data_IF_542837889013
#
_entry.id   IF_542837889013
#
_cell.length_a   1.000
_cell.length_b   1.000
_cell.length_c   1.000
_cell.angle_alpha   90.00
_cell.angle_beta   90.00
_cell.angle_gamma   90.00
#
_symmetry.space_group_name_H-M   'P 1'
#
loop_
_entity.id
_entity.type
_entity.pdbx_description
1 polymer ?
#
# COMPACT_ATOMS: atom_id res chain seq x y z
N UNK A 1 24.47 -30.33 19.35
CA UNK A 1 23.86 -28.59 18.98
C UNK A 1 23.11 -29.48 17.56
N UNK A 2 21.48 -29.09 17.96
CA UNK A 2 20.85 -29.19 16.40
C UNK A 2 20.97 -27.93 15.52
N UNK A 3 21.42 -28.69 14.29
CA UNK A 3 21.87 -27.66 13.06
C UNK A 3 20.30 -26.92 12.96
N UNK A 4 20.40 -25.96 13.12
CA UNK A 4 18.96 -24.71 12.76
C UNK A 4 18.69 -24.79 10.94
N UNK A 5 17.60 -25.74 10.79
CA UNK A 5 17.56 -25.31 9.05
C UNK A 5 16.47 -24.21 8.85
N UNK A 6 17.36 -23.42 8.56
CA UNK A 6 16.44 -22.28 8.05
C UNK A 6 15.57 -22.41 6.29
N UNK A 7 14.33 -21.88 6.44
CA UNK A 7 13.69 -21.97 5.26
C UNK A 7 13.29 -20.87 5.02
N UNK A 8 13.35 -20.13 3.54
CA UNK A 8 12.99 -19.02 2.71
C UNK A 8 11.32 -18.40 2.59
N UNK A 9 11.61 -17.77 3.91
CA UNK A 9 9.65 -17.01 3.99
C UNK A 9 9.25 -16.18 2.64
N UNK A 10 10.49 -15.59 1.93
CA UNK A 10 10.00 -14.70 0.70
C UNK A 10 11.34 -15.01 0.05
N UNK A 11 10.60 -15.20 -1.47
CA UNK A 11 12.10 -15.03 -2.53
C UNK A 11 12.72 -13.78 -2.86
N UNK A 12 13.82 -14.00 -3.25
CA UNK A 12 14.71 -12.60 -3.78
C UNK A 12 13.32 -11.57 -4.95
N UNK A 13 12.88 -12.14 -6.01
CA UNK A 13 12.23 -11.46 -6.51
C UNK A 13 11.07 -11.01 -5.74
N UNK A 14 10.04 -11.31 -4.77
CA UNK A 14 9.41 -10.47 -3.62
C UNK A 14 9.97 -9.49 -2.92
N UNK A 15 11.03 -9.88 -2.53
CA UNK A 15 11.80 -8.77 -1.66
C UNK A 15 12.33 -7.75 -2.38
N UNK A 16 12.57 -7.89 -3.88
CA UNK A 16 12.93 -6.66 -4.86
C UNK A 16 12.01 -5.76 -5.14
N UNK A 17 10.91 -6.67 -5.27
CA UNK A 17 9.15 -6.07 -5.62
C UNK A 17 8.88 -4.92 -4.30
N UNK A 18 9.27 -5.33 -3.60
CA UNK A 18 8.78 -4.71 -2.41
C UNK A 18 9.56 -3.83 -1.71
N UNK A 19 10.83 -3.79 -2.37
CA UNK A 19 11.93 -2.41 -2.09
C UNK A 19 10.92 -2.02 -3.38
N UNK A 20 11.00 -1.96 -4.31
CA UNK A 20 10.34 -0.68 -5.07
C UNK A 20 9.26 -0.14 -4.71
N UNK A 21 8.38 -1.50 -4.30
CA UNK A 21 6.68 -0.63 -3.70
C UNK A 21 7.28 0.60 -2.47
N UNK A 22 7.86 -0.31 -1.63
CA UNK A 22 8.31 0.41 -0.35
C UNK A 22 8.73 2.30 -0.58
N UNK A 23 9.47 1.81 -1.37
CA UNK A 23 10.42 3.28 -1.77
C UNK A 23 9.71 4.20 -2.77
N UNK A 24 8.61 3.78 -3.96
CA UNK A 24 7.45 4.54 -4.35
C UNK A 24 6.60 5.22 -3.78
N UNK A 25 6.37 4.30 -2.30
CA UNK A 25 5.29 4.72 -1.17
C UNK A 25 5.36 5.77 -0.34
N UNK A 26 7.16 5.77 -0.73
CA UNK A 26 7.72 6.76 0.36
C UNK A 26 7.63 8.25 -0.48
N UNK A 27 8.70 8.27 -1.78
CA UNK A 27 8.30 9.07 -2.38
C UNK A 27 6.98 9.87 -2.61
N UNK A 28 6.05 8.75 -2.62
CA UNK A 28 4.45 9.57 -3.32
C UNK A 28 4.20 10.52 -1.89
N UNK A 29 4.37 9.96 0.05
CA UNK A 29 4.10 10.41 0.34
C UNK A 29 5.30 11.44 0.82
N UNK A 30 6.12 11.71 0.85
CA UNK A 30 7.11 12.66 0.82
C UNK A 30 7.02 13.81 0.50
N UNK A 31 6.39 13.35 -1.12
CA UNK A 31 5.72 14.45 -2.42
C UNK A 31 4.70 14.98 -2.34
N UNK A 32 3.62 13.64 -1.85
CA UNK A 32 2.09 14.69 -2.18
C UNK A 32 1.64 15.30 -0.94
N UNK A 33 2.41 14.67 0.66
CA UNK A 33 1.88 15.44 2.00
C UNK A 33 2.08 17.35 1.80
N UNK A 34 3.50 17.60 1.41
CA UNK A 34 3.41 18.75 1.17
C UNK A 34 2.27 19.67 -0.39
N UNK A 35 2.58 19.25 -1.04
CA UNK A 35 1.40 19.74 -1.96
C UNK A 35 -0.48 19.35 -1.38
N UNK A 36 -0.80 18.55 -0.61
CA UNK A 36 -1.64 18.70 -0.21
C UNK A 36 -2.15 19.67 0.67
N UNK A 37 -1.22 20.58 1.47
CA UNK A 37 -0.67 21.67 2.88
C UNK A 37 -0.28 22.92 1.81
N UNK A 38 -0.38 23.22 0.94
CA UNK A 38 0.05 24.10 -0.31
C UNK A 38 -0.30 25.12 0.49
N UNK A 39 0.40 26.18 1.25
CA UNK A 39 0.11 27.48 2.04
C UNK A 39 0.05 27.31 3.51
N UNK A 40 0.49 26.40 3.92
CA UNK A 40 1.64 25.77 4.97
C UNK A 40 2.73 26.38 5.13
N UNK A 41 3.57 27.17 6.19
CA UNK A 41 5.19 27.15 6.12
C UNK A 41 6.11 26.27 5.38
N UNK A 42 5.87 24.98 6.48
CA UNK A 42 6.57 23.67 6.37
C UNK A 42 6.92 23.24 4.74
N UNK A 43 5.13 23.08 4.64
CA UNK A 43 5.17 22.48 3.21
C UNK A 43 5.63 23.29 2.06
N UNK A 44 5.38 24.87 2.10
CA UNK A 44 6.49 25.55 1.08
C UNK A 44 7.72 25.43 1.44
N UNK A 45 8.25 25.21 2.71
CA UNK A 45 9.91 25.01 2.77
C UNK A 45 10.35 23.88 2.38
N UNK A 46 9.83 22.55 2.51
CA UNK A 46 9.64 21.52 2.10
C UNK A 46 9.51 21.51 0.29
N UNK A 47 8.75 22.11 -0.15
CA UNK A 47 8.78 22.17 -1.66
C UNK A 47 9.80 22.64 -2.09
N UNK A 48 10.13 24.02 -1.62
CA UNK A 48 11.59 24.65 -1.64
C UNK A 48 12.83 23.77 -1.81
N UNK A 49 12.74 23.20 -0.39
CA UNK A 49 14.34 22.11 -0.76
C UNK A 49 13.92 21.04 -1.36
N UNK A 50 13.25 20.43 -1.49
CA UNK A 50 13.41 19.73 -2.75
C UNK A 50 13.47 20.17 -4.05
N UNK A 51 13.47 21.20 -4.72
CA UNK A 51 13.71 22.14 -5.59
C UNK A 51 12.53 22.91 -6.72
N UNK A 52 11.33 22.90 -6.36
CA UNK A 52 10.41 23.08 -6.15
C UNK A 52 9.20 22.69 -6.45
N UNK A 53 8.46 23.21 -6.97
CA UNK A 53 6.60 22.43 -7.11
C UNK A 53 7.28 21.53 -8.51
N UNK A 54 7.32 22.15 -9.34
CA UNK A 54 7.66 21.02 -10.87
C UNK A 54 8.09 20.25 -10.39
N UNK A 55 9.47 19.80 -9.79
CA UNK A 55 10.31 18.96 -9.73
C UNK A 55 9.42 17.71 -8.51
N UNK A 56 8.78 18.25 -7.23
CA UNK A 56 7.97 17.97 -6.85
C UNK A 56 6.87 16.88 -7.08
N UNK A 57 5.98 17.84 -8.15
CA UNK A 57 4.89 17.32 -9.02
C UNK A 57 5.66 16.15 -9.80
N UNK A 58 6.58 16.31 -10.57
CA UNK A 58 7.61 15.45 -11.67
C UNK A 58 7.90 14.34 -10.60
N UNK A 59 8.45 14.33 -9.90
CA UNK A 59 8.85 13.11 -9.18
C UNK A 59 7.93 12.20 -8.45
N UNK A 60 6.43 12.81 -8.00
CA UNK A 60 4.93 12.60 -7.44
C UNK A 60 4.63 11.61 -8.75
N UNK A 61 4.47 12.22 -9.83
CA UNK A 61 4.29 11.42 -11.39
C UNK A 61 4.79 9.90 -11.64
N UNK A 62 6.56 10.22 -11.26
CA UNK A 62 7.37 8.87 -11.64
C UNK A 62 6.76 8.04 -10.94
N UNK A 63 7.05 8.17 -9.52
CA UNK A 63 6.50 7.31 -8.30
C UNK A 63 5.18 6.77 -8.53
N UNK A 64 4.60 7.97 -9.15
CA UNK A 64 2.81 7.00 -9.03
C UNK A 64 2.81 6.20 -10.13
N UNK A 65 3.53 6.40 -11.59
CA UNK A 65 3.29 5.25 -11.94
C UNK A 65 4.23 3.93 -11.79
N UNK A 66 5.54 4.30 -10.96
CA UNK A 66 6.27 2.91 -10.78
C UNK A 66 5.54 2.16 -9.65
N UNK A 67 4.70 3.01 -8.84
CA UNK A 67 3.55 2.12 -7.93
C UNK A 67 2.37 1.06 -8.39
N UNK A 68 2.11 2.27 -9.71
CA UNK A 68 0.61 1.56 -10.03
C UNK A 68 1.19 0.24 -11.30
N UNK A 69 2.36 0.54 -11.53
CA UNK A 69 2.65 -0.56 -12.42
C UNK A 69 3.05 -1.73 -11.69
N UNK A 70 3.79 -1.73 -10.55
CA UNK A 70 4.48 -2.38 -9.73
C UNK A 70 3.05 -3.10 -8.71
N UNK A 71 1.79 -2.49 -8.48
CA UNK A 71 0.61 -2.92 -7.65
C UNK A 71 -0.10 -4.07 -9.01
N UNK A 72 0.08 -3.69 -10.03
CA UNK A 72 -0.30 -4.43 -11.53
C UNK A 72 0.38 -6.12 -10.96
N UNK A 73 1.25 -5.40 -11.39
CA UNK A 73 2.58 -6.67 -11.56
C UNK A 73 2.56 -7.57 -10.16
N UNK A 74 2.02 -7.05 -8.95
CA UNK A 74 1.61 -8.02 -7.64
C UNK A 74 1.08 -8.74 -7.63
N UNK A 75 -0.85 -7.93 -8.35
CA UNK A 75 -2.23 -8.18 -8.23
C UNK A 75 -1.80 -9.54 -9.51
N UNK A 76 -1.17 -9.63 -10.81
CA UNK A 76 -1.03 -10.37 -11.40
C UNK A 76 -0.01 -11.53 -10.92
N UNK A 77 1.05 -11.21 -10.23
CA UNK A 77 2.23 -12.28 -10.08
C UNK A 77 1.24 -13.46 -8.85
N UNK A 78 0.12 -12.69 -7.82
CA UNK A 78 -0.14 -13.55 -6.93
C UNK A 78 -1.21 -14.47 -7.44
N UNK A 79 -1.98 -13.29 -8.44
CA UNK A 79 -3.31 -14.60 -9.26
C UNK A 79 -2.33 -15.48 -9.46
N UNK A 80 -1.41 -15.57 -10.58
CA UNK A 80 -1.03 -16.27 -11.02
C UNK A 80 -0.44 -17.53 -9.89
N UNK A 81 0.13 -17.07 -9.12
CA UNK A 81 0.44 -18.20 -8.10
C UNK A 81 -1.01 -18.99 -7.30
N UNK A 82 -2.16 -18.07 -7.12
CA UNK A 82 -3.67 -18.48 -7.05
C UNK A 82 -4.21 -19.39 -7.49
N UNK A 83 -4.11 -18.66 -9.28
CA UNK A 83 -4.76 -19.64 -9.67
C UNK A 83 -4.21 -20.70 -10.54
N UNK A 84 -3.39 -20.54 -11.52
CA UNK A 84 -2.30 -21.19 -12.21
C UNK A 84 -1.73 -22.22 -11.09
N UNK A 85 -0.56 -21.96 -10.02
CA UNK A 85 0.31 -22.66 -9.50
C UNK A 85 -0.32 -23.24 -8.16
N UNK A 86 -2.01 -23.01 -7.45
CA UNK A 86 -2.51 -23.50 -6.78
C UNK A 86 -1.93 -23.20 -5.58
N UNK A 87 -0.67 -22.09 -5.60
CA UNK A 87 -0.36 -22.12 -3.95
C UNK A 87 -1.75 -22.06 -3.10
N UNK A 88 -1.72 -22.19 -2.21
CA UNK A 88 -2.52 -21.34 -1.09
C UNK A 88 -3.00 -20.02 -0.94
N UNK A 89 -4.04 -19.50 -0.84
CA UNK A 89 -3.83 -18.25 -0.78
C UNK A 89 -4.33 -17.17 1.08
N UNK A 90 -2.55 -17.77 1.44
CA UNK A 90 -2.87 -17.10 2.91
C UNK A 90 -3.20 -15.93 3.38
N UNK A 91 -3.19 -15.03 2.65
CA UNK A 91 -3.13 -13.89 2.66
C UNK A 91 -4.99 -13.60 3.18
N UNK A 92 -5.46 -14.20 2.14
CA UNK A 92 -7.14 -13.97 2.31
C UNK A 92 -7.45 -13.96 3.93
N UNK A 93 -8.55 -12.65 4.28
CA UNK A 93 -8.91 -12.54 5.61
C UNK A 93 -9.92 -13.76 5.60
N UNK A 94 -10.02 -13.97 6.89
CA UNK A 94 -11.07 -15.88 7.33
C UNK A 94 -11.70 -15.24 8.63
N UNK A 95 -12.82 -15.64 9.05
CA UNK A 95 -13.55 -15.28 10.22
C UNK A 95 -12.46 -15.68 11.64
N UNK A 96 -11.79 -16.79 11.41
CA UNK A 96 -10.89 -17.64 12.37
C UNK A 96 -9.62 -15.93 13.18
N UNK A 97 -9.25 -14.89 11.82
CA UNK A 97 -8.68 -14.03 12.03
C UNK A 97 -9.22 -13.30 13.43
N UNK A 98 -10.41 -12.79 13.15
CA UNK A 98 -11.23 -12.23 14.36
C UNK A 98 -11.21 -12.79 16.01
N UNK A 99 -10.95 -13.97 15.86
CA UNK A 99 -10.71 -14.89 16.88
C UNK A 99 -8.99 -14.80 16.94
N UNK A 100 -8.07 -14.69 16.22
CA UNK A 100 -6.91 -14.54 16.36
C UNK A 100 -6.38 -13.05 17.16
N UNK A 101 -7.30 -12.48 16.73
CA UNK A 101 -7.36 -10.73 17.15
C UNK A 101 -8.08 -10.71 18.73
N UNK A 102 -8.59 -11.04 18.98
CA UNK A 102 -9.92 -11.24 19.94
C UNK A 102 -8.23 -11.88 21.24
N UNK A 103 -7.93 -12.67 20.96
CA UNK A 103 -6.62 -13.70 21.74
C UNK A 103 -5.27 -12.83 21.73
N UNK A 104 -4.80 -12.25 20.73
CA UNK A 104 -3.61 -11.18 20.82
C UNK A 104 -4.60 -10.06 22.11
N UNK A 105 -5.68 -9.65 22.25
CA UNK A 105 -6.19 -8.76 23.17
C UNK A 105 -6.01 -9.15 24.51
N UNK A 106 -6.74 -10.54 24.34
CA UNK A 106 -6.19 -11.00 26.02
C UNK A 106 -5.05 -11.24 26.33
N UNK A 107 -3.88 -11.80 25.29
CA UNK A 107 -2.56 -11.50 26.20
C UNK A 107 -2.08 -10.56 26.36
N UNK A 108 -2.27 -9.35 25.46
CA UNK A 108 -1.75 -8.03 25.85
C UNK A 108 -2.53 -7.65 26.98
N UNK A 109 -3.74 -8.09 27.43
CA UNK A 109 -4.40 -7.46 29.04
C UNK A 109 -3.70 -8.42 29.94
N UNK A 110 -3.07 -9.54 29.23
CA UNK A 110 -2.41 -10.32 30.76
C UNK A 110 -3.76 -11.71 31.08
N UNK A 111 -4.68 -11.64 30.58
CA UNK A 111 -5.51 -12.24 31.00
C UNK A 111 -5.43 -14.37 30.15
N UNK A 112 -4.22 -14.26 29.27
CA UNK A 112 -3.82 -15.33 28.97
C UNK A 112 -2.43 -15.54 28.81
N UNK A 113 -1.22 -16.37 29.51
CA UNK A 113 -0.10 -16.35 29.67
C UNK A 113 0.84 -16.99 28.05
N UNK A 114 0.00 -17.58 27.02
CA UNK A 114 0.63 -18.61 26.07
C UNK A 114 -0.14 -17.24 24.86
N UNK A 115 1.32 -16.90 24.15
CA UNK A 115 1.10 -16.37 23.16
C UNK A 115 0.48 -17.16 21.75
N UNK A 116 -0.24 -16.20 20.66
CA UNK A 116 -1.58 -16.67 20.04
C UNK A 116 -0.83 -17.61 18.80
N UNK A 117 -0.70 -18.61 18.40
CA UNK A 117 -0.04 -19.19 17.00
C UNK A 117 -0.65 -18.99 15.99
N UNK A 118 0.11 -18.57 15.05
CA UNK A 118 -0.26 -17.95 13.80
C UNK A 118 -0.24 -18.84 12.66
N UNK A 119 -1.07 -19.16 11.52
CA UNK A 119 -0.46 -19.22 10.18
C UNK A 119 0.82 -18.53 9.49
N UNK A 120 0.69 -18.72 8.35
CA UNK A 120 2.30 -18.30 7.40
C UNK A 120 2.02 -16.69 8.01
N UNK A 121 0.96 -15.99 7.86
CA UNK A 121 0.19 -14.50 8.42
C UNK A 121 -0.52 -14.01 9.37
N UNK A 122 -0.21 -13.28 10.44
CA UNK A 122 -0.92 -13.44 11.14
C UNK A 122 -2.19 -12.02 10.76
N UNK A 123 -2.96 -12.01 12.04
CA UNK A 123 -4.32 -11.11 11.34
C UNK A 123 -4.25 -9.42 10.96
N UNK A 124 -3.13 -9.00 11.73
CA UNK A 124 -2.23 -7.68 11.29
C UNK A 124 -1.84 -7.70 10.02
N UNK A 125 -0.84 -8.50 9.74
CA UNK A 125 -0.01 -8.55 8.42
C UNK A 125 -1.40 -8.56 7.15
N UNK A 126 -2.54 -9.36 7.55
CA UNK A 126 -3.57 -9.89 6.70
C UNK A 126 -3.79 -8.18 6.54
N UNK A 127 -4.57 -7.65 7.75
CA UNK A 127 -4.89 -5.73 7.62
C UNK A 127 -4.21 -5.18 7.00
N UNK A 128 -3.04 -5.26 7.19
CA UNK A 128 -2.16 -4.27 6.72
C UNK A 128 -1.73 -4.43 5.16
N UNK A 129 -2.17 -5.70 4.79
CA UNK A 129 -2.28 -5.71 3.57
C UNK A 129 -3.15 -5.06 2.73
N UNK A 130 -4.43 -5.70 3.35
CA UNK A 130 -5.54 -5.63 2.91
C UNK A 130 -6.15 -3.70 2.45
N UNK A 131 -5.41 -3.16 3.54
CA UNK A 131 -5.74 -1.83 4.01
C UNK A 131 -4.74 -1.08 2.92
N UNK A 132 -3.74 -1.49 2.26
CA UNK A 132 -2.14 -1.30 1.36
C UNK A 132 -3.24 -1.29 0.17
N UNK A 133 -3.53 -2.72 -0.07
CA UNK A 133 -4.30 -2.72 -1.15
C UNK A 133 -5.07 -2.13 -1.93
N UNK A 134 -6.35 -2.19 -0.85
CA UNK A 134 -7.46 -0.45 -0.84
C UNK A 134 -7.05 0.44 -1.07
N UNK A 135 -6.34 1.25 -0.33
CA UNK A 135 -5.66 2.35 -0.13
C UNK A 135 -4.86 2.87 -1.36
N UNK A 136 -3.66 2.01 -2.35
CA UNK A 136 -3.08 2.20 -3.61
C UNK A 136 -3.91 2.00 -4.42
N UNK A 137 -5.02 0.98 -4.62
CA UNK A 137 -6.46 1.52 -5.66
C UNK A 137 -7.40 2.63 -5.45
N UNK A 138 -7.35 3.34 -4.79
CA UNK A 138 -8.46 4.06 -4.65
C UNK A 138 -6.81 5.43 -4.92
N UNK A 139 -5.96 5.63 -4.22
CA UNK A 139 -5.26 6.65 -4.70
C UNK A 139 -4.74 6.33 -5.78
N UNK A 140 -4.67 5.30 -6.80
CA UNK A 140 -4.16 5.27 -8.21
C UNK A 140 -4.99 5.68 -9.11
N UNK A 141 -6.33 5.66 -8.74
CA UNK A 141 -7.56 5.98 -9.65
C UNK A 141 -7.85 7.28 -9.39
N UNK A 142 -7.74 7.63 -7.87
CA UNK A 142 -8.00 9.65 -7.49
C UNK A 142 -6.78 9.99 -8.36
N UNK A 143 -5.58 9.63 -8.08
CA UNK A 143 -4.51 10.24 -8.67
C UNK A 143 -4.82 10.35 -10.41
N UNK A 144 -5.28 9.30 -10.72
CA UNK A 144 -5.80 9.44 -12.28
C UNK A 144 -6.40 10.26 -13.09
N UNK A 145 -7.91 10.29 -12.38
CA UNK A 145 -8.72 11.78 -12.02
C UNK A 145 -8.06 12.61 -12.49
N UNK A 146 -7.36 13.02 -11.65
CA UNK A 146 -6.38 14.92 -10.97
C UNK A 146 -5.74 14.82 -12.17
N UNK A 147 -4.66 13.47 -12.75
CA UNK A 147 -4.09 14.07 -13.66
C UNK A 147 -4.31 13.85 -15.13
N UNK A 148 -5.60 13.76 -15.35
CA UNK A 148 -6.31 14.00 -16.83
C UNK A 148 -7.38 14.21 -16.57
N UNK A 149 -8.28 15.33 -16.08
CA UNK A 149 -9.85 15.85 -15.81
C UNK A 149 -10.36 15.61 -16.90
N UNK A 150 -9.87 16.30 -18.02
CA UNK A 150 -10.28 16.69 -19.24
C UNK A 150 -10.95 15.03 -19.90
N UNK A 151 -9.94 13.97 -19.96
CA UNK A 151 -10.86 12.11 -20.07
C UNK A 151 -11.10 11.77 -19.25
N UNK A 152 -10.63 12.07 -18.23
CA UNK A 152 -12.00 11.70 -16.58
C UNK A 152 -13.52 12.30 -17.12
N UNK A 153 -13.95 13.60 -17.07
CA UNK A 153 -15.07 14.23 -17.55
C UNK A 153 -15.63 13.95 -18.72
N UNK A 154 -15.03 13.01 -19.77
CA UNK A 154 -15.44 12.72 -20.92
C UNK A 154 -16.05 11.03 -20.53
N UNK A 155 -15.58 10.36 -19.39
CA UNK A 155 -16.61 9.45 -19.01
C UNK A 155 -17.45 9.27 -17.66
N UNK A 156 -16.78 9.76 -16.86
CA UNK A 156 -17.78 10.49 -15.72
C UNK A 156 -18.20 11.76 -15.45
N UNK A 157 -19.30 11.50 -14.29
CA UNK A 157 -19.75 13.21 -14.35
C UNK A 157 -18.58 14.53 -13.97
N UNK A 158 -18.86 15.03 -13.72
CA UNK A 158 -18.30 16.14 -13.51
C UNK A 158 -17.91 16.12 -12.01
N UNK A 159 -18.46 16.38 -10.82
CA UNK A 159 -18.23 16.20 -9.42
C UNK A 159 -17.70 15.35 -9.39
N UNK A 160 -17.00 14.16 -9.92
CA UNK A 160 -15.98 13.07 -9.71
C UNK A 160 -14.77 14.08 -9.42
N UNK A 161 -14.25 14.52 -10.07
CA UNK A 161 -13.15 15.55 -10.28
C UNK A 161 -12.57 15.99 -8.46
N UNK A 162 -13.85 17.00 -8.07
CA UNK A 162 -13.42 17.09 -7.02
C UNK A 162 -13.61 16.65 -5.55
N UNK A 163 -14.50 15.50 -5.90
CA UNK A 163 -14.57 14.43 -5.03
C UNK A 163 -12.97 13.62 -5.12
N UNK A 164 -12.61 13.42 -6.08
CA UNK A 164 -10.54 12.70 -5.99
C UNK A 164 -10.47 13.56 -5.65
N UNK A 165 -10.17 14.63 -5.68
CA UNK A 165 -9.34 15.91 -4.77
C UNK A 165 -9.53 15.48 -3.52
N UNK A 166 -10.76 15.30 -2.95
CA UNK A 166 -11.03 15.55 -1.45
C UNK A 166 -10.55 13.78 -1.22
N UNK A 167 -10.58 12.80 -1.83
CA UNK A 167 -10.07 11.89 -1.68
C UNK A 167 -8.90 11.64 -1.26
N UNK A 168 -7.48 11.83 -2.32
CA UNK A 168 -6.68 11.81 -2.88
C UNK A 168 -5.65 12.25 -1.89
N UNK A 169 -6.32 13.89 -1.77
CA UNK A 169 -5.48 14.59 -0.48
C UNK A 169 -5.10 16.24 -1.12
#
# INVERSE_FOLDING_TARGET
MAEHKEYPRFTGAQRIEHWIMFASFTLLAITGLPQKFAGDNWAETMIAVMGGIELVRLVHHIAAAVMTLGAVYHIIAIAYKVFVLRVRWTIFPRLDDVLDALDVIRYNLGLTKEHPKFDRFNFGDKFEYWAFVWGTLLMAFTGYVMWNPINAARFMPGDLIPAAKTAHG
#
